data_IF_746040485421
#
_entry.id   IF_746040485421
#
_cell.length_a   1.000
_cell.length_b   1.000
_cell.length_c   1.000
_cell.angle_alpha   90.00
_cell.angle_beta   90.00
_cell.angle_gamma   90.00
#
_symmetry.space_group_name_H-M   'P 1'
#
loop_
_entity.id
_entity.type
_entity.pdbx_description
1 polymer ?
#
# COMPACT_ATOMS: atom_id res chain seq x y z
N UNK A 1 -9.75 16.44 -30.55
CA UNK A 1 -10.06 17.18 -29.17
C UNK A 1 -8.63 16.24 -28.80
N UNK A 2 -7.92 16.61 -27.85
CA UNK A 2 -6.58 15.94 -26.40
C UNK A 2 -7.40 14.71 -25.92
N UNK A 3 -6.93 13.65 -25.57
CA UNK A 3 -7.64 12.78 -25.02
C UNK A 3 -7.06 12.30 -23.58
N UNK A 4 -6.06 13.18 -23.24
CA UNK A 4 -5.42 13.50 -21.79
C UNK A 4 -5.01 14.76 -21.81
N UNK A 5 -5.52 14.74 -20.11
CA UNK A 5 -4.70 16.57 -19.75
C UNK A 5 -3.89 16.20 -18.54
N UNK A 6 -2.71 16.56 -18.21
CA UNK A 6 -1.70 16.06 -17.15
C UNK A 6 -2.47 16.79 -15.92
N UNK A 7 -2.58 16.26 -15.07
CA UNK A 7 -3.11 16.76 -13.38
C UNK A 7 -2.07 16.79 -12.66
N UNK A 8 -1.71 15.83 -12.13
CA UNK A 8 -0.58 15.46 -11.20
C UNK A 8 0.57 14.74 -11.20
N UNK A 9 1.72 14.90 -10.42
CA UNK A 9 2.68 13.63 -10.50
C UNK A 9 2.22 12.28 -9.92
N UNK A 10 0.85 12.54 -9.42
CA UNK A 10 0.60 11.13 -8.72
C UNK A 10 1.06 10.62 -7.70
N UNK A 11 1.80 10.99 -7.06
CA UNK A 11 2.20 11.00 -5.80
C UNK A 11 1.39 10.62 -4.68
N UNK A 12 0.36 11.23 -4.87
CA UNK A 12 -0.72 11.05 -3.69
C UNK A 12 -1.91 11.18 -4.60
N UNK A 13 -3.02 10.69 -4.29
CA UNK A 13 -4.50 10.40 -4.42
C UNK A 13 -5.23 11.04 -3.75
N UNK A 14 -6.33 12.50 -3.65
CA UNK A 14 -7.54 12.64 -3.38
C UNK A 14 -8.74 11.82 -2.20
N UNK A 15 -8.87 11.38 -1.56
CA UNK A 15 -9.76 10.30 -0.82
C UNK A 15 -10.55 10.93 -0.08
N UNK A 16 -12.07 10.37 0.26
CA UNK A 16 -12.86 10.77 0.72
C UNK A 16 -13.41 9.48 1.37
N UNK A 17 -12.94 9.28 2.92
CA UNK A 17 -13.34 7.75 3.26
C UNK A 17 -14.76 7.64 4.15
N UNK A 18 -15.40 6.96 4.08
CA UNK A 18 -16.40 6.44 4.48
C UNK A 18 -16.46 6.30 6.07
N UNK A 19 -15.46 5.45 6.67
CA UNK A 19 -15.36 5.49 8.10
C UNK A 19 -13.98 6.32 8.18
N UNK A 20 -13.66 6.47 9.54
CA UNK A 20 -12.23 7.20 10.16
C UNK A 20 -11.25 6.23 9.43
N UNK A 21 -10.13 6.86 8.87
CA UNK A 21 -8.92 5.73 8.42
C UNK A 21 -7.97 6.33 9.32
N UNK A 22 -6.59 5.73 9.50
CA UNK A 22 -5.45 6.39 10.41
C UNK A 22 -4.56 6.10 9.86
N UNK A 23 -3.23 6.96 10.25
CA UNK A 23 -2.22 7.10 9.71
C UNK A 23 -1.16 5.40 9.64
N UNK A 24 -0.97 5.17 8.04
CA UNK A 24 -0.61 3.67 8.00
C UNK A 24 -1.71 2.81 7.63
N UNK A 25 -2.97 2.90 7.68
CA UNK A 25 -3.73 1.94 7.01
C UNK A 25 -3.99 2.38 5.66
N UNK A 26 -4.12 0.55 5.04
CA UNK A 26 -4.01 0.49 3.46
C UNK A 26 -5.48 0.68 3.04
N UNK A 27 -5.71 1.51 2.21
CA UNK A 27 -6.91 1.52 1.63
C UNK A 27 -6.94 0.91 0.36
N UNK A 28 -7.89 0.33 -0.28
CA UNK A 28 -7.63 -0.89 -1.37
C UNK A 28 -9.04 -0.11 -2.27
N UNK A 29 -8.54 0.66 -3.25
CA UNK A 29 -9.85 0.96 -4.26
C UNK A 29 -9.54 0.32 -5.86
N UNK A 30 -10.34 -0.97 -5.62
CA UNK A 30 -10.10 -1.82 -7.09
C UNK A 30 -9.02 -2.67 -6.74
N UNK A 31 -8.06 -1.97 -7.97
CA UNK A 31 -6.65 -2.54 -8.04
C UNK A 31 -5.74 -1.69 -7.27
N UNK A 32 -6.33 -0.72 -6.94
CA UNK A 32 -5.43 0.05 -6.31
C UNK A 32 -4.72 0.63 -4.99
N UNK A 33 -3.54 0.20 -4.75
CA UNK A 33 -3.28 0.07 -3.25
C UNK A 33 -2.70 1.21 -2.79
N UNK A 34 -3.44 1.85 -1.79
CA UNK A 34 -3.11 3.66 -1.39
C UNK A 34 -2.41 3.21 0.37
N UNK A 35 -1.82 4.00 0.77
CA UNK A 35 -1.55 4.35 1.99
C UNK A 35 -1.60 5.84 2.88
N UNK A 36 -2.53 5.89 3.81
CA UNK A 36 -2.80 6.70 4.31
C UNK A 36 -1.44 7.15 5.30
N UNK A 37 -1.61 8.63 4.83
CA UNK A 37 0.02 9.25 5.33
C UNK A 37 -0.23 9.97 7.03
N UNK A 38 -2.02 10.48 7.11
CA UNK A 38 -2.18 11.17 8.09
C UNK A 38 -3.24 10.25 8.40
N UNK A 39 -3.98 11.01 9.29
CA UNK A 39 -5.47 10.24 9.52
C UNK A 39 -6.30 10.92 8.89
N UNK A 40 -7.62 10.59 8.61
CA UNK A 40 -8.14 11.27 7.80
C UNK A 40 -10.09 10.63 8.65
N UNK A 41 -10.48 11.63 8.67
CA UNK A 41 -12.18 11.48 9.28
C UNK A 41 -13.30 11.21 8.41
N UNK A 42 -14.19 10.38 8.75
CA UNK A 42 -15.16 10.09 7.76
C UNK A 42 -15.32 11.30 7.18
N UNK A 43 -16.06 11.32 5.91
CA UNK A 43 -16.70 12.49 5.51
C UNK A 43 -15.47 13.60 4.91
N UNK A 44 -14.00 13.91 5.42
CA UNK A 44 -12.85 14.48 5.03
C UNK A 44 -12.11 14.28 3.92
N UNK A 45 -12.26 15.33 2.99
CA UNK A 45 -11.36 14.79 2.12
C UNK A 45 -10.01 14.88 3.00
N UNK A 46 -8.93 13.65 2.37
CA UNK A 46 -7.76 13.58 2.95
C UNK A 46 -6.75 12.93 1.26
N UNK A 47 -5.78 13.02 1.46
CA UNK A 47 -4.79 12.38 0.52
C UNK A 47 -4.05 11.37 0.98
N UNK A 48 -4.20 10.11 -0.01
CA UNK A 48 -3.55 8.77 0.22
C UNK A 48 -2.05 8.73 -0.43
N UNK A 49 -1.00 8.04 -0.04
CA UNK A 49 -0.38 8.12 -0.68
C UNK A 49 -0.23 6.61 -2.06
N UNK A 50 -0.05 6.84 -2.69
CA UNK A 50 0.20 5.39 -4.14
C UNK A 50 1.39 5.17 -4.26
N UNK A 51 2.89 6.11 -4.03
CA UNK A 51 3.87 6.04 -4.25
C UNK A 51 4.94 6.14 -3.51
N UNK A 52 5.48 5.64 -3.22
CA UNK A 52 6.73 5.77 -2.17
C UNK A 52 7.13 4.01 -1.44
N UNK A 53 7.92 4.41 -0.33
CA UNK A 53 8.46 3.18 0.09
C UNK A 53 7.38 3.04 1.47
N UNK A 54 7.06 2.02 1.56
CA UNK A 54 6.35 2.04 3.11
C UNK A 54 6.74 0.68 3.96
N UNK A 55 6.40 0.75 5.16
CA UNK A 55 7.07 -0.68 6.03
C UNK A 55 5.65 -1.21 5.83
N UNK A 56 5.25 -2.16 5.82
CA UNK A 56 4.37 -2.92 6.15
C UNK A 56 4.36 -4.40 7.20
N UNK A 57 3.09 -4.27 7.40
CA UNK A 57 3.08 -5.52 8.62
C UNK A 57 3.11 -7.23 7.65
N UNK A 58 3.73 -7.74 7.87
CA UNK A 58 4.22 -9.59 7.52
C UNK A 58 3.80 -10.60 8.52
N UNK A 59 3.42 -11.72 7.81
CA UNK A 59 3.12 -13.09 8.67
C UNK A 59 4.56 -12.85 9.55
N UNK A 60 4.41 -13.62 10.83
CA UNK A 60 5.73 -13.98 11.73
C UNK A 60 6.03 -15.44 10.87
N UNK A 61 7.33 -15.29 11.48
CA UNK A 61 8.36 -16.99 10.74
C UNK A 61 8.31 -16.29 9.06
N UNK A 62 7.90 -15.51 8.61
CA UNK A 62 8.06 -15.23 6.77
C UNK A 62 9.10 -14.49 7.13
N UNK A 63 10.49 -14.58 5.83
CA UNK A 63 11.50 -14.05 5.81
C UNK A 63 11.32 -13.73 4.02
N UNK A 64 11.38 -11.86 3.50
CA UNK A 64 11.16 -12.07 2.22
C UNK A 64 12.73 -11.18 1.95
N UNK A 65 12.99 -11.40 0.84
CA UNK A 65 14.28 -11.01 -0.15
C UNK A 65 14.11 -9.63 -0.15
N UNK A 66 15.47 -8.80 -1.20
CA UNK A 66 15.03 -7.66 -1.75
C UNK A 66 14.79 -7.93 -3.22
N UNK A 67 14.06 -7.53 -3.96
CA UNK A 67 13.22 -7.98 -5.03
C UNK A 67 12.24 -8.43 -4.90
N UNK A 68 11.57 -9.49 -4.20
CA UNK A 68 10.30 -9.58 -4.25
C UNK A 68 9.30 -8.73 -4.40
N UNK A 69 8.59 -10.12 -5.48
CA UNK A 69 7.00 -8.91 -5.63
C UNK A 69 6.57 -9.46 -4.47
N UNK A 70 5.46 -8.46 -3.44
CA UNK A 70 4.66 -8.38 -2.92
C UNK A 70 3.41 -8.09 -2.88
N UNK A 71 1.61 -8.94 -2.48
CA UNK A 71 1.15 -8.65 -2.61
C UNK A 71 0.15 -8.22 -1.13
N UNK A 72 -1.18 -6.95 -1.46
CA UNK A 72 -1.42 -7.19 -0.04
C UNK A 72 -2.78 -8.16 0.14
N UNK A 73 -2.55 -8.61 0.87
CA UNK A 73 -4.15 -9.75 1.92
C UNK A 73 -4.80 -8.49 2.39
N UNK A 74 -5.82 -8.12 1.97
CA UNK A 74 -7.11 -7.31 2.70
C UNK A 74 -7.61 -8.65 3.84
N UNK A 75 -7.87 -9.46 3.76
CA UNK A 75 -8.25 -10.74 4.74
C UNK A 75 -7.72 -10.71 5.77
N UNK A 76 -6.35 -10.23 5.75
CA UNK A 76 -5.54 -10.83 7.25
C UNK A 76 -4.81 -9.13 7.44
N UNK A 77 -4.81 -8.06 6.62
CA UNK A 77 -3.83 -7.28 7.04
C UNK A 77 -2.63 -6.95 6.96
N UNK A 78 -2.20 -8.13 6.07
CA UNK A 78 -0.61 -8.49 5.97
C UNK A 78 -0.49 -8.41 4.40
N UNK A 79 1.08 -8.36 3.93
CA UNK A 79 1.86 -8.26 3.19
C UNK A 79 1.77 -10.03 2.95
N UNK A 80 1.77 -10.37 1.82
CA UNK A 80 1.94 -11.76 1.32
C UNK A 80 2.66 -11.78 -0.13
N UNK A 81 3.22 -13.22 -0.18
CA UNK A 81 3.65 -13.46 -1.48
C UNK A 81 2.99 -14.20 -2.59
N UNK A 82 1.55 -14.61 -2.17
CA UNK A 82 0.74 -14.69 -2.85
C UNK A 82 0.00 -14.05 -3.82
N UNK A 83 0.06 -14.10 -5.52
CA UNK A 83 -0.13 -13.26 -6.48
C UNK A 83 -2.28 -13.35 -6.05
N UNK A 84 -2.17 -14.67 -6.30
CA UNK A 84 -3.57 -14.77 -6.51
C UNK A 84 -4.67 -14.47 -5.43
N UNK A 85 -5.74 -13.43 -6.25
CA UNK A 85 -6.97 -12.94 -5.31
C UNK A 85 -6.33 -11.78 -4.58
N UNK A 86 -4.84 -11.54 -4.80
CA UNK A 86 -4.01 -10.60 -3.56
C UNK A 86 -4.00 -9.23 -4.55
N UNK A 87 -3.82 -8.25 -3.96
CA UNK A 87 -3.70 -6.66 -5.07
C UNK A 87 -1.85 -6.31 -4.91
N UNK A 88 -1.39 -6.64 -6.54
CA UNK A 88 0.48 -6.28 -5.97
C UNK A 88 0.38 -5.00 -5.42
N UNK A 89 1.50 -4.78 -4.29
CA UNK A 89 1.75 -3.55 -3.44
C UNK A 89 2.78 -2.95 -4.14
N UNK A 90 4.45 -3.64 -4.96
CA UNK A 90 5.59 -3.80 -5.37
C UNK A 90 6.49 -4.18 -5.25
N UNK A 91 7.84 -3.87 -4.54
CA UNK A 91 9.28 -4.76 -4.58
C UNK A 91 9.74 -4.54 -3.23
N UNK A 92 9.98 -5.70 -2.09
CA UNK A 92 11.08 -5.23 -1.32
C UNK A 92 12.04 -4.44 -1.63
N UNK A 93 12.30 -3.66 -0.83
CA UNK A 93 13.79 -2.48 -0.86
C UNK A 93 14.72 -3.24 0.61
N UNK A 94 14.04 -3.17 1.51
CA UNK A 94 15.12 -3.64 2.64
C UNK A 94 14.59 -5.58 3.09
N UNK A 95 15.36 -6.31 2.84
CA UNK A 95 15.33 -7.92 3.37
C UNK A 95 14.46 -7.14 4.54
N UNK A 96 13.58 -8.54 4.78
CA UNK A 96 12.86 -9.02 6.06
C UNK A 96 13.19 -10.27 6.74
N UNK A 97 13.91 -10.00 8.27
CA UNK A 97 13.94 -11.39 8.52
C UNK A 97 13.06 -11.89 9.12
N UNK A 98 12.96 -13.44 9.72
CA UNK A 98 11.84 -14.33 10.29
C UNK A 98 11.06 -13.61 11.46
N UNK A 99 12.30 -12.93 12.32
CA UNK A 99 11.71 -11.90 13.38
C UNK A 99 11.21 -10.83 13.09
N UNK A 100 11.62 -9.88 11.84
CA UNK A 100 10.69 -8.93 11.86
C UNK A 100 9.32 -8.85 11.84
N UNK A 101 8.96 -7.39 12.05
CA UNK A 101 6.83 -7.83 11.99
C UNK A 101 6.46 -6.93 10.83
N UNK A 102 7.82 -6.24 10.31
CA UNK A 102 7.41 -5.40 9.14
C UNK A 102 8.15 -5.66 7.70
N UNK A 103 8.19 -5.69 7.00
CA UNK A 103 8.83 -5.51 5.78
C UNK A 103 9.02 -4.54 4.63
N UNK A 104 9.84 -3.39 4.06
CA UNK A 104 10.27 -2.23 3.63
C UNK A 104 10.03 -2.74 2.06
N UNK A 105 9.09 -2.02 1.49
CA UNK A 105 8.67 -2.42 0.50
C UNK A 105 8.17 -0.72 -0.69
N UNK A 106 8.68 -0.66 -2.01
CA UNK A 106 8.42 0.18 -2.22
C UNK A 106 7.31 -0.09 -3.24
N UNK A 107 6.39 1.29 -3.11
CA UNK A 107 5.04 0.57 -4.39
C UNK A 107 5.32 1.33 -5.28
N UNK A 108 4.71 -0.02 -6.63
CA UNK A 108 4.71 -0.13 -8.00
C UNK A 108 3.69 -1.33 -8.26
N UNK A 109 2.34 -0.47 -8.24
CA UNK A 109 1.16 -1.50 -8.82
C UNK A 109 1.36 -0.58 -9.95
#
# INVERSE_FOLDING_TARGET
>A
MPQAVFAHEGAAIDHTPVADVSSGDVIVQGDLVAVARFDIKAGVQGALAVFGVFDFLKATNVAYTVGTILYWDDTNNQVTATATGNKQIGKVTRAAATTDTTVRIRMSQ
#
